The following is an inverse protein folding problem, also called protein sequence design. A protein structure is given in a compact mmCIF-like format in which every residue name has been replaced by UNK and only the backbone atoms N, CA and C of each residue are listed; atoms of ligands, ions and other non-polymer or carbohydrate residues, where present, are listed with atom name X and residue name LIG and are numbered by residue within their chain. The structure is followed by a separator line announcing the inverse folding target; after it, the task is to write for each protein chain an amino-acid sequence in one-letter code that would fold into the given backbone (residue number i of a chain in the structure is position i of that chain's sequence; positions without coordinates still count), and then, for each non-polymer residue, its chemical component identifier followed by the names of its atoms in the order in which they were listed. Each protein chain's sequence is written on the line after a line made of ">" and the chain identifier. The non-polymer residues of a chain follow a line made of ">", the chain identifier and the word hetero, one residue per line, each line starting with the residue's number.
data_IF_558015615633
#
_entry.id   IF_558015615633
#
_cell.length_a   1.000
_cell.length_b   1.000
_cell.length_c   1.000
_cell.angle_alpha   90.00
_cell.angle_beta   90.00
_cell.angle_gamma   90.00
#
_symmetry.space_group_name_H-M   'P 1'
#
loop_
_entity.id
_entity.type
_entity.pdbx_description
1 polymer ?
#
# COMPACT_ATOMS: atom_id res chain seq x y z
N UNK A 1 -6.12 -36.80 -6.18
CA UNK A 1 -5.54 -35.05 -6.01
C UNK A 1 -7.12 -34.57 -4.76
N UNK A 2 -7.03 -33.83 -4.45
CA UNK A 2 -7.96 -32.79 -3.79
C UNK A 2 -8.12 -31.26 -4.41
N UNK A 3 -9.51 -31.42 -4.85
CA UNK A 3 -9.64 -29.63 -5.51
C UNK A 3 -10.49 -28.88 -4.16
N UNK A 4 -9.41 -28.00 -4.19
CA UNK A 4 -9.91 -26.99 -3.18
C UNK A 4 -10.88 -25.76 -3.83
N UNK A 5 -12.27 -25.93 -3.74
CA UNK A 5 -12.84 -24.67 -4.23
C UNK A 5 -13.58 -23.63 -3.46
N UNK A 6 -13.01 -22.82 -4.12
CA UNK A 6 -13.43 -21.28 -3.57
C UNK A 6 -14.30 -20.48 -4.18
N UNK A 7 -15.81 -19.80 -3.20
CA UNK A 7 -16.86 -19.35 -3.77
C UNK A 7 -16.27 -17.55 -3.52
N UNK A 8 -16.01 -16.67 -4.44
CA UNK A 8 -15.92 -15.65 -3.81
C UNK A 8 -16.98 -15.05 -3.61
N UNK A 9 -18.03 -14.87 -3.74
CA UNK A 9 -19.88 -14.58 -3.83
C UNK A 9 -20.08 -14.80 -2.40
N UNK A 10 -19.84 -15.92 -1.88
CA UNK A 10 -20.26 -16.35 -0.70
C UNK A 10 -19.13 -16.27 0.12
N UNK A 11 -17.95 -16.46 0.21
CA UNK A 11 -16.81 -16.43 1.18
C UNK A 11 -16.74 -17.64 1.30
N UNK A 12 -17.81 -18.76 1.30
CA UNK A 12 -17.19 -20.13 1.32
C UNK A 12 -16.09 -20.86 0.15
N UNK A 13 -15.39 -21.89 1.44
CA UNK A 13 -14.39 -23.21 0.93
C UNK A 13 -14.69 -24.43 1.36
N UNK A 14 -14.34 -25.46 0.14
CA UNK A 14 -14.90 -26.50 0.43
C UNK A 14 -13.80 -27.24 -0.43
N UNK A 15 -12.95 -28.24 0.37
CA UNK A 15 -12.03 -29.41 -0.13
C UNK A 15 -13.14 -30.60 -0.57
N UNK A 16 -12.96 -31.00 -2.42
CA UNK A 16 -13.73 -31.95 -2.83
C UNK A 16 -12.60 -32.80 -2.60
N UNK A 17 -12.95 -34.02 -2.90
CA UNK A 17 -11.96 -35.71 -2.92
C UNK A 17 -12.71 -36.45 -3.84
N UNK A 18 -12.00 -36.45 -5.27
CA UNK A 18 -12.53 -37.51 -5.84
C UNK A 18 -11.40 -38.87 -6.17
N UNK A 19 -12.08 -39.85 -6.42
CA UNK A 19 -11.51 -41.07 -6.28
C UNK A 19 -11.19 -41.49 -8.15
N UNK A 20 -11.99 -41.23 -8.80
CA UNK A 20 -11.78 -41.27 -10.59
C UNK A 20 -10.76 -40.21 -10.76
N UNK A 21 -9.72 -40.50 -11.43
CA UNK A 21 -8.56 -39.87 -11.68
C UNK A 21 -9.16 -38.94 -13.32
N UNK A 22 -10.31 -39.76 -14.24
CA UNK A 22 -10.75 -39.46 -15.48
C UNK A 22 -11.27 -38.09 -14.91
N UNK A 23 -11.65 -37.33 -13.79
CA UNK A 23 -12.62 -35.71 -13.74
C UNK A 23 -11.49 -35.38 -13.33
N UNK A 24 -10.16 -35.03 -13.15
CA UNK A 24 -9.14 -34.03 -13.26
C UNK A 24 -8.63 -34.00 -14.63
N UNK A 25 -8.96 -34.86 -15.73
CA UNK A 25 -8.26 -34.80 -16.95
C UNK A 25 -8.59 -33.35 -17.55
N UNK A 26 -10.02 -32.76 -17.23
CA UNK A 26 -10.07 -31.55 -17.60
C UNK A 26 -9.52 -30.65 -17.37
N UNK A 27 -8.54 -30.53 -15.85
CA UNK A 27 -8.02 -30.02 -15.97
C UNK A 27 -6.26 -30.03 -16.30
N UNK A 28 -5.99 -31.23 -16.46
CA UNK A 28 -4.72 -31.23 -17.02
C UNK A 28 -4.32 -30.22 -18.54
N UNK A 29 -2.70 -30.23 -18.38
CA UNK A 29 -2.78 -29.01 -20.03
C UNK A 29 -2.92 -28.20 -19.95
N UNK A 30 -3.99 -27.59 -18.69
CA UNK A 30 -4.48 -25.91 -18.78
C UNK A 30 -3.19 -25.49 -17.72
N UNK A 31 -3.14 -24.07 -17.57
CA UNK A 31 -2.45 -22.91 -16.96
C UNK A 31 -3.03 -22.34 -15.91
N UNK A 32 -2.36 -21.73 -14.63
CA UNK A 32 -2.75 -21.08 -13.86
C UNK A 32 -3.74 -19.47 -14.76
N UNK A 33 -5.07 -19.65 -13.97
CA UNK A 33 -5.54 -18.24 -14.64
C UNK A 33 -6.41 -18.65 -16.00
N UNK A 34 -6.67 -19.68 -16.02
CA UNK A 34 -7.71 -20.61 -17.19
C UNK A 34 -9.10 -20.73 -16.60
N UNK A 35 -10.16 -20.75 -17.31
CA UNK A 35 -11.30 -21.15 -17.19
C UNK A 35 -11.68 -22.22 -17.34
N UNK A 36 -11.51 -23.52 -16.78
CA UNK A 36 -12.54 -24.86 -17.14
C UNK A 36 -13.74 -25.35 -16.91
N UNK A 37 -14.82 -25.49 -17.77
CA UNK A 37 -15.69 -25.99 -17.43
C UNK A 37 -15.90 -27.32 -16.67
N UNK A 38 -17.02 -27.68 -15.41
CA UNK A 38 -16.32 -27.81 -14.59
C UNK A 38 -17.62 -29.09 -14.17
N UNK A 39 -18.16 -29.49 -15.54
CA UNK A 39 -19.79 -30.65 -16.09
C UNK A 39 -19.36 -31.84 -15.62
N UNK A 40 -17.80 -31.86 -16.30
CA UNK A 40 -17.26 -33.54 -16.17
C UNK A 40 -17.07 -33.90 -14.48
N UNK A 41 -17.17 -33.25 -13.25
CA UNK A 41 -17.14 -33.67 -12.62
C UNK A 41 -18.20 -34.70 -11.93
N UNK A 42 -19.01 -34.32 -11.93
CA UNK A 42 -20.83 -34.74 -11.69
C UNK A 42 -21.51 -33.42 -11.62
N UNK A 43 -22.93 -34.19 -12.03
CA UNK A 43 -24.42 -33.85 -12.32
C UNK A 43 -24.97 -32.28 -11.20
N UNK A 44 -23.99 -32.19 -10.38
CA UNK A 44 -23.65 -30.66 -9.03
C UNK A 44 -23.07 -29.49 -9.36
N UNK A 45 -21.93 -30.31 -10.84
CA UNK A 45 -20.79 -29.17 -11.59
C UNK A 45 -21.88 -28.40 -12.35
N UNK A 46 -22.85 -28.89 -12.78
CA UNK A 46 -22.91 -28.92 -14.03
C UNK A 46 -23.59 -27.36 -14.44
N UNK A 47 -22.66 -26.67 -15.52
CA UNK A 47 -23.09 -25.05 -15.15
C UNK A 47 -21.87 -24.49 -14.83
N UNK A 48 -21.81 -24.78 -14.22
CA UNK A 48 -20.20 -24.35 -12.90
C UNK A 48 -19.09 -23.77 -14.06
N UNK A 49 -18.30 -22.69 -14.24
CA UNK A 49 -17.17 -22.35 -14.60
C UNK A 49 -15.87 -22.22 -13.49
N UNK A 50 -14.93 -22.62 -13.55
CA UNK A 50 -13.79 -22.78 -12.30
C UNK A 50 -12.90 -22.39 -13.01
N UNK A 51 -12.01 -21.00 -12.45
CA UNK A 51 -10.88 -20.56 -12.67
C UNK A 51 -9.58 -21.11 -11.94
N UNK A 52 -8.46 -21.83 -12.42
CA UNK A 52 -7.46 -22.06 -11.77
C UNK A 52 -7.17 -21.19 -11.09
N UNK A 53 -7.08 -21.19 -9.89
CA UNK A 53 -5.96 -19.90 -9.45
C UNK A 53 -4.41 -20.56 -8.60
N UNK A 54 -4.04 -22.14 -8.48
CA UNK A 54 -3.33 -22.63 -8.05
C UNK A 54 -2.84 -23.67 -7.43
N UNK A 55 -2.28 -24.43 -6.81
CA UNK A 55 -2.16 -25.69 -6.19
C UNK A 55 -0.53 -26.10 -5.52
N UNK A 56 -0.68 -27.05 -4.88
CA UNK A 56 0.44 -27.59 -4.16
C UNK A 56 0.71 -28.92 -4.73
N UNK A 57 2.00 -29.14 -5.05
CA UNK A 57 2.53 -30.66 -5.82
C UNK A 57 3.13 -31.83 -4.66
N UNK A 58 2.98 -33.01 -4.68
CA UNK A 58 2.80 -33.51 -3.91
C UNK A 58 4.07 -33.55 -2.52
N UNK A 59 4.83 -33.13 -3.39
CA UNK A 59 5.72 -32.60 -2.10
C UNK A 59 5.87 -30.84 -1.33
N UNK A 60 4.47 -30.60 -1.61
CA UNK A 60 4.52 -29.51 -1.24
C UNK A 60 5.00 -28.04 -1.36
N UNK A 61 5.39 -28.00 -2.74
CA UNK A 61 5.72 -27.25 -3.14
C UNK A 61 4.63 -25.80 -3.80
N UNK A 62 4.71 -24.87 -3.57
CA UNK A 62 3.14 -23.87 -4.77
C UNK A 62 3.68 -23.86 -6.30
N UNK A 63 2.69 -23.83 -6.72
CA UNK A 63 2.79 -23.42 -8.01
C UNK A 63 3.03 -21.58 -8.19
N UNK A 64 3.49 -21.63 -9.17
CA UNK A 64 3.48 -19.93 -9.77
C UNK A 64 3.38 -19.30 -11.06
N UNK A 65 2.15 -18.71 -11.26
CA UNK A 65 2.08 -18.30 -12.28
C UNK A 65 3.49 -17.19 -13.28
N UNK A 66 3.62 -17.73 -14.29
CA UNK A 66 4.24 -17.27 -15.32
C UNK A 66 5.21 -17.68 -15.37
N UNK A 67 5.79 -19.35 -14.84
CA UNK A 67 6.65 -20.63 -15.34
C UNK A 67 5.81 -21.72 -15.70
N UNK A 68 5.57 -21.36 -17.17
CA UNK A 68 5.87 -22.19 -18.36
C UNK A 68 6.39 -23.57 -18.67
N UNK A 69 6.08 -24.11 -17.41
CA UNK A 69 6.67 -25.79 -17.39
C UNK A 69 5.26 -26.62 -16.25
N UNK A 70 5.42 -27.47 -16.44
CA UNK A 70 4.75 -28.91 -15.50
C UNK A 70 5.72 -28.61 -14.32
N UNK A 71 6.83 -29.23 -14.49
CA UNK A 71 7.87 -29.84 -13.56
C UNK A 71 8.60 -28.34 -13.00
N UNK A 72 9.55 -28.52 -11.52
CA UNK A 72 9.48 -27.99 -10.60
C UNK A 72 11.03 -27.42 -11.29
N UNK A 73 10.82 -25.92 -11.28
CA UNK A 73 12.32 -25.04 -11.30
C UNK A 73 12.82 -24.18 -9.89
N UNK A 74 14.14 -23.89 -10.18
CA UNK A 74 14.67 -22.94 -9.53
C UNK A 74 14.87 -21.47 -9.84
N UNK A 75 13.80 -20.89 -8.99
CA UNK A 75 13.72 -19.31 -9.55
C UNK A 75 14.63 -18.37 -7.83
N UNK A 76 15.13 -17.70 -8.54
CA UNK A 76 15.74 -16.53 -7.50
C UNK A 76 14.56 -15.45 -6.93
N UNK A 77 14.00 -15.46 -5.71
CA UNK A 77 12.80 -14.69 -5.84
C UNK A 77 13.03 -13.68 -4.64
N UNK A 78 12.59 -12.42 -4.98
CA UNK A 78 12.93 -10.98 -4.03
C UNK A 78 11.47 -10.71 -3.55
N UNK A 79 11.58 -9.90 -2.43
CA UNK A 79 10.44 -9.21 -2.04
C UNK A 79 8.85 -8.82 -3.42
N UNK A 80 8.06 -9.42 -3.01
CA UNK A 80 6.95 -8.87 -4.10
C UNK A 80 6.67 -9.99 -4.71
N UNK A 81 7.76 -11.36 -5.04
CA UNK A 81 7.51 -12.38 -5.53
C UNK A 81 6.27 -13.16 -4.52
N UNK A 82 5.42 -13.87 -5.69
CA UNK A 82 4.76 -15.30 -4.84
C UNK A 82 5.70 -16.23 -4.13
N UNK A 83 5.38 -16.85 -3.20
CA UNK A 83 5.58 -18.29 -3.20
C UNK A 83 7.15 -17.99 -2.02
N UNK A 84 7.65 -16.28 -1.74
CA UNK A 84 8.52 -16.53 -0.89
C UNK A 84 8.17 -15.08 0.13
N UNK A 85 8.33 -15.18 1.36
CA UNK A 85 8.50 -14.00 2.41
C UNK A 85 9.98 -14.09 2.55
N UNK A 86 10.54 -12.40 2.48
CA UNK A 86 12.28 -12.12 2.95
C UNK A 86 12.11 -12.31 4.07
N UNK A 87 13.24 -12.09 5.02
CA UNK A 87 13.53 -11.96 6.41
C UNK A 87 14.26 -11.35 6.42
N UNK A 88 14.36 -10.58 5.51
CA UNK A 88 15.68 -9.56 5.40
C UNK A 88 15.41 -8.48 4.59
N UNK A 89 15.48 -7.01 4.56
CA UNK A 89 15.18 -5.83 3.40
C UNK A 89 16.29 -6.31 2.77
N UNK A 90 15.96 -5.68 1.10
CA UNK A 90 16.78 -6.94 0.44
C UNK A 90 17.17 -7.76 -0.26
N UNK A 91 16.56 -8.69 0.67
CA UNK A 91 17.43 -10.60 0.65
C UNK A 91 16.70 -10.88 -0.99
N UNK A 92 17.36 -11.77 -1.24
CA UNK A 92 17.17 -13.10 -2.27
C UNK A 92 17.28 -13.93 -1.88
N UNK A 93 16.54 -14.95 -2.45
CA UNK A 93 16.71 -16.21 -2.05
C UNK A 93 15.92 -17.35 -3.21
N UNK A 94 17.38 -18.43 -3.45
CA UNK A 94 16.73 -19.23 -4.32
C UNK A 94 15.81 -20.27 -3.68
N UNK A 95 14.64 -20.60 -4.30
CA UNK A 95 13.80 -21.73 -4.26
C UNK A 95 13.01 -22.59 -5.47
N UNK A 96 12.81 -23.69 -5.05
CA UNK A 96 12.74 -24.45 -5.72
C UNK A 96 10.98 -24.04 -5.87
N UNK A 97 9.95 -23.93 -6.62
CA UNK A 97 8.31 -23.72 -7.27
C UNK A 97 8.09 -24.40 -8.64
N UNK A 98 6.80 -25.03 -7.89
CA UNK A 98 6.47 -25.60 -9.29
C UNK A 98 5.67 -24.78 -10.25
N UNK A 99 6.17 -25.25 -11.47
CA UNK A 99 5.03 -24.51 -12.78
C UNK A 99 3.78 -24.16 -13.07
N UNK A 100 3.45 -23.43 -13.81
CA UNK A 100 2.35 -23.19 -13.91
C UNK A 100 1.02 -24.21 -14.41
N UNK A 101 1.22 -25.04 -15.55
CA UNK A 101 0.65 -25.99 -15.97
C UNK A 101 0.97 -27.23 -15.23
N UNK A 102 -0.97 -27.52 -15.33
CA UNK A 102 -1.27 -28.78 -14.00
C UNK A 102 -1.25 -30.19 -15.11
N UNK A 103 -0.81 -31.19 -13.81
CA UNK A 103 -0.60 -32.35 -14.13
C UNK A 103 -1.05 -32.88 -13.15
N UNK A 104 -1.00 -34.81 -13.17
CA UNK A 104 -0.98 -35.82 -12.28
C UNK A 104 -0.21 -35.46 -11.19
N UNK A 105 0.44 -34.55 -10.69
CA UNK A 105 1.61 -34.91 -9.98
C UNK A 105 1.39 -33.55 -8.94
N UNK A 106 0.14 -33.20 -9.08
CA UNK A 106 -0.07 -32.56 -7.82
C UNK A 106 -0.89 -32.98 -6.54
N UNK A 107 -0.93 -32.70 -5.73
CA UNK A 107 -1.80 -32.98 -4.15
C UNK A 107 -3.07 -32.40 -4.17
N UNK A 108 -2.83 -30.91 -4.37
CA UNK A 108 -4.23 -30.18 -4.29
C UNK A 108 -3.95 -29.32 -4.98
N UNK A 109 -5.41 -28.93 -6.05
CA UNK A 109 -5.65 -28.13 -7.13
C UNK A 109 -6.52 -26.81 -6.46
N UNK A 110 -6.64 -25.63 -6.38
CA UNK A 110 -6.83 -24.96 -6.14
C UNK A 110 -7.44 -23.39 -6.95
N UNK A 111 -9.21 -24.04 -6.69
CA UNK A 111 -9.80 -23.26 -7.84
C UNK A 111 -10.76 -22.50 -7.32
N UNK A 112 -11.20 -21.35 -8.09
CA UNK A 112 -12.47 -20.09 -8.07
C UNK A 112 -13.69 -20.46 -8.80
N UNK A 113 -14.96 -20.78 -8.25
CA UNK A 113 -16.07 -20.38 -9.27
C UNK A 113 -16.21 -18.50 -9.78
N UNK A 114 -16.30 -18.76 -11.10
CA UNK A 114 -16.39 -17.99 -11.61
C UNK A 114 -18.27 -17.63 -12.13
N UNK A 115 -18.33 -18.70 -12.62
CA UNK A 115 -19.71 -18.48 -12.72
C UNK A 115 -21.05 -19.24 -12.19
N UNK A 116 -21.30 -18.86 -11.29
CA UNK A 116 -22.31 -20.55 -10.73
C UNK A 116 -23.41 -21.18 -11.86
N UNK A 117 -23.38 -22.12 -11.73
CA UNK A 117 -23.98 -23.28 -12.31
C UNK A 117 -25.45 -22.99 -12.03
N UNK A 118 -26.08 -24.55 -12.07
CA UNK A 118 -27.54 -24.34 -12.23
C UNK A 118 -28.12 -24.82 -10.83
N UNK A 119 -27.70 -26.34 -10.09
CA UNK A 119 -27.72 -26.99 -8.61
C UNK A 119 -26.39 -26.61 -8.02
N UNK A 120 -27.08 -26.17 -6.53
CA UNK A 120 -26.59 -26.06 -5.41
C UNK A 120 -25.53 -26.69 -4.84
N UNK A 121 -24.51 -26.49 -4.55
CA UNK A 121 -23.25 -27.16 -4.16
C UNK A 121 -23.53 -26.92 -2.54
N UNK A 122 -23.70 -27.76 -1.58
CA UNK A 122 -23.59 -27.95 0.22
C UNK A 122 -22.23 -27.25 0.90
N UNK A 123 -22.43 -26.34 1.57
CA UNK A 123 -21.54 -26.03 1.61
C UNK A 123 -20.26 -24.92 1.18
N UNK A 124 -20.62 -24.87 -0.25
CA UNK A 124 -19.90 -23.68 -0.99
C UNK A 124 -21.05 -22.15 -1.48
N UNK A 125 -22.17 -23.11 -2.27
CA UNK A 125 -23.18 -21.97 -2.60
C UNK A 125 -24.23 -21.44 -1.76
N UNK A 126 -24.49 -22.79 -0.72
CA UNK A 126 -25.70 -22.41 -0.25
C UNK A 126 -25.94 -21.66 1.21
N UNK A 127 -24.62 -21.66 2.08
CA UNK A 127 -24.37 -20.27 3.02
C UNK A 127 -23.57 -19.32 2.72
N UNK A 128 -23.94 -18.10 3.21
CA UNK A 128 -22.95 -16.49 2.97
C UNK A 128 -22.20 -16.51 4.55
N UNK A 129 -20.83 -16.29 4.26
CA UNK A 129 -20.20 -15.98 4.95
C UNK A 129 -19.91 -14.16 5.11
N UNK A 130 -20.78 -13.72 6.13
CA UNK A 130 -20.48 -12.21 6.19
C UNK A 130 -18.85 -11.70 6.09
N UNK A 131 -18.69 -10.74 5.56
CA UNK A 131 -17.55 -9.88 5.89
C UNK A 131 -17.31 -9.51 7.51
N UNK A 132 -16.21 -10.14 7.86
CA UNK A 132 -15.77 -9.50 9.11
C UNK A 132 -15.39 -8.72 9.37
N UNK A 133 -14.55 -7.74 8.52
CA UNK A 133 -14.76 -6.13 9.09
C UNK A 133 -15.46 -5.22 8.44
N UNK A 134 -16.00 -3.99 8.82
CA UNK A 134 -16.28 -3.37 7.96
C UNK A 134 -15.47 -1.89 7.11
N UNK A 135 -15.18 -1.42 6.33
CA UNK A 135 -14.84 -0.02 6.32
C UNK A 135 -14.11 0.63 7.28
N UNK A 136 -13.11 1.06 7.48
CA UNK A 136 -11.91 2.15 8.82
C UNK A 136 -12.12 3.31 8.05
N UNK A 137 -11.56 3.62 6.68
CA UNK A 137 -11.51 4.89 6.18
C UNK A 137 -12.80 5.64 5.91
N UNK A 138 -12.90 7.08 6.05
CA UNK A 138 -14.03 8.06 5.95
C UNK A 138 -14.73 8.06 4.91
N UNK A 139 -13.48 7.77 3.47
CA UNK A 139 -14.34 7.58 1.71
C UNK A 139 -14.72 6.61 1.80
N UNK A 140 -14.23 5.28 2.12
CA UNK A 140 -14.77 4.07 1.94
C UNK A 140 -15.99 3.74 2.71
N UNK A 141 -16.72 3.91 3.78
CA UNK A 141 -17.58 4.27 4.63
C UNK A 141 -18.42 5.02 3.37
N UNK A 142 -18.39 6.19 3.09
CA UNK A 142 -19.20 6.80 2.11
C UNK A 142 -19.57 6.51 1.00
N UNK A 143 -18.56 5.43 0.40
CA UNK A 143 -18.82 4.47 -0.98
C UNK A 143 -19.44 3.42 -0.47
N UNK A 144 -19.41 2.84 0.72
CA UNK A 144 -20.25 1.79 1.01
C UNK A 144 -21.84 1.90 0.88
N UNK A 145 -22.17 2.98 1.74
CA UNK A 145 -23.41 3.44 2.05
C UNK A 145 -24.05 4.84 1.43
N UNK A 146 -23.26 5.05 -0.18
CA UNK A 146 -23.57 5.96 -1.12
C UNK A 146 -23.87 7.20 -0.28
N UNK A 147 -23.06 7.79 0.28
CA UNK A 147 -22.84 9.18 1.32
C UNK A 147 -22.42 10.22 0.42
N UNK A 148 -23.01 11.10 0.60
CA UNK A 148 -22.33 12.62 0.02
C UNK A 148 -21.82 12.62 0.91
N UNK A 149 -20.70 14.33 0.44
CA UNK A 149 -19.70 15.01 1.25
C UNK A 149 -20.40 15.09 2.37
N UNK A 150 -21.18 16.16 2.94
CA UNK A 150 -21.70 16.55 3.75
C UNK A 150 -22.27 15.16 5.30
N UNK A 151 -22.83 14.63 4.56
CA UNK A 151 -23.02 13.39 5.90
C UNK A 151 -22.14 13.13 6.57
N UNK A 152 -22.60 12.80 7.60
CA UNK A 152 -21.48 12.22 9.44
C UNK A 152 -21.23 10.67 8.82
N UNK A 153 -20.59 10.51 8.27
CA UNK A 153 -19.73 9.49 8.61
C UNK A 153 -19.64 8.29 9.68
N UNK A 154 -19.15 9.14 11.21
CA UNK A 154 -19.35 8.57 12.18
C UNK A 154 -20.51 7.75 13.10
N UNK A 155 -22.02 8.00 12.15
CA UNK A 155 -23.06 7.08 11.99
C UNK A 155 -22.89 6.11 11.87
N UNK A 156 -22.55 5.97 10.70
CA UNK A 156 -22.57 4.78 9.52
C UNK A 156 -21.27 4.08 9.57
N UNK A 157 -20.54 3.85 10.80
CA UNK A 157 -19.49 2.68 11.25
C UNK A 157 -19.88 1.59 11.39
N UNK A 158 -20.12 0.36 11.06
CA UNK A 158 -20.50 -0.68 10.91
C UNK A 158 -19.71 -1.33 12.77
N UNK A 159 -20.49 -1.77 13.44
CA UNK A 159 -20.29 -1.27 15.10
C UNK A 159 -20.14 -3.05 14.95
N UNK A 160 -19.88 -3.97 15.87
CA UNK A 160 -19.94 -5.43 16.43
C UNK A 160 -20.32 -5.21 17.24
N UNK A 161 -21.18 -6.02 18.22
CA UNK A 161 -21.68 -6.36 19.37
C UNK A 161 -20.87 -7.13 19.69
N UNK A 162 -19.95 -7.73 20.82
CA UNK A 162 -19.14 -8.43 21.62
C UNK A 162 -20.15 -8.90 22.78
N UNK A 163 -20.62 -10.35 22.40
CA UNK A 163 -21.19 -10.74 23.99
C UNK A 163 -20.71 -10.67 24.72
N UNK A 164 -21.53 -10.83 25.91
CA UNK A 164 -21.56 -11.16 27.76
C UNK A 164 -20.43 -12.23 27.77
N UNK A 165 -19.22 -12.58 28.13
CA UNK A 165 -18.47 -13.43 28.75
C UNK A 165 -18.75 -13.71 30.48
N UNK A 166 -18.75 -14.59 31.22
CA UNK A 166 -18.30 -14.71 32.73
C UNK A 166 -18.08 -13.09 33.40
N UNK A 167 -16.73 -13.03 32.79
CA UNK A 167 -16.39 -11.85 33.22
C UNK A 167 -16.37 -10.12 32.51
N UNK A 168 -17.43 -10.22 31.77
CA UNK A 168 -17.66 -8.91 30.82
C UNK A 168 -18.93 -8.42 30.23
N UNK A 169 -19.76 -7.48 31.01
CA UNK A 169 -21.06 -7.35 29.77
C UNK A 169 -20.51 -7.55 28.29
N UNK A 170 -21.76 -7.22 27.76
CA UNK A 170 -21.85 -6.92 26.42
C UNK A 170 -21.43 -5.59 25.99
N UNK A 171 -20.66 -5.58 24.79
CA UNK A 171 -19.97 -4.47 24.79
C UNK A 171 -19.88 -4.27 23.27
N UNK A 172 -20.31 -2.89 22.85
CA UNK A 172 -20.09 -2.68 21.24
C UNK A 172 -18.81 -1.87 20.91
N UNK A 173 -18.31 -2.46 19.79
CA UNK A 173 -16.42 -1.73 19.71
C UNK A 173 -17.13 -1.17 17.86
N UNK A 174 -16.36 -0.26 17.37
CA UNK A 174 -15.86 0.54 16.50
C UNK A 174 -14.61 0.74 16.37
N UNK A 175 -14.44 1.03 15.04
CA UNK A 175 -12.74 1.01 14.24
C UNK A 175 -12.99 3.18 14.63
N UNK A 176 -11.65 3.43 15.17
CA UNK A 176 -11.45 4.62 15.03
C UNK A 176 -11.25 5.01 13.34
N UNK A 177 -12.23 5.76 13.36
CA UNK A 177 -11.99 6.12 11.72
C UNK A 177 -10.97 7.04 11.19
N UNK A 178 -10.36 6.50 10.09
CA UNK A 178 -9.12 7.08 9.29
C UNK A 178 -9.48 8.11 8.49
N UNK A 179 -8.52 9.23 8.44
CA UNK A 179 -8.94 10.37 7.67
C UNK A 179 -9.96 11.34 7.57
N UNK A 180 -10.81 11.10 8.50
CA UNK A 180 -11.88 12.07 9.00
C UNK A 180 -11.09 13.48 9.24
N UNK A 181 -12.29 14.39 8.80
CA UNK A 181 -11.91 15.84 9.25
C UNK A 181 -11.80 16.37 10.14
N UNK A 182 -11.42 16.61 11.31
CA UNK A 182 -11.10 16.83 12.38
C UNK A 182 -11.28 18.48 13.22
N UNK A 183 -12.14 18.96 13.95
CA UNK A 183 -11.02 20.62 14.54
C UNK A 183 -9.48 20.66 14.91
N UNK A 184 -9.31 19.60 15.45
CA UNK A 184 -7.96 19.31 15.47
C UNK A 184 -6.80 19.24 14.59
N UNK A 185 -7.06 18.39 13.43
CA UNK A 185 -6.39 18.82 12.18
C UNK A 185 -6.62 19.84 11.44
N UNK A 186 -8.01 20.61 11.15
CA UNK A 186 -7.97 22.38 11.34
C UNK A 186 -6.98 22.99 11.61
N UNK A 187 -6.75 22.64 13.15
CA UNK A 187 -6.26 23.72 13.59
C UNK A 187 -4.44 23.51 13.37
N UNK A 188 -4.29 22.08 13.30
CA UNK A 188 -2.51 21.62 13.43
C UNK A 188 -2.06 22.16 11.70
N UNK A 189 -3.42 22.65 10.88
CA UNK A 189 -3.09 22.75 9.21
C UNK A 189 -2.79 24.84 9.67
N UNK A 190 -3.99 25.47 10.50
CA UNK A 190 -4.12 26.64 10.92
C UNK A 190 -2.50 26.82 11.38
N UNK A 191 -1.97 26.24 12.47
CA UNK A 191 -0.61 26.51 13.15
C UNK A 191 0.48 26.16 11.46
N UNK A 192 0.52 25.45 10.72
CA UNK A 192 1.32 25.37 10.06
C UNK A 192 1.49 26.13 8.94
N UNK A 193 0.51 27.14 8.66
CA UNK A 193 0.29 28.14 7.83
C UNK A 193 0.55 29.35 8.97
N UNK A 194 0.31 29.41 9.88
CA UNK A 194 0.95 30.79 11.13
C UNK A 194 2.21 30.70 11.28
N UNK A 195 2.92 29.42 11.34
CA UNK A 195 4.71 29.47 11.45
C UNK A 195 5.01 29.59 10.13
N UNK A 196 4.24 29.98 8.94
CA UNK A 196 5.28 29.48 7.70
C UNK A 196 5.04 31.69 7.58
N UNK A 197 3.99 31.47 7.79
CA UNK A 197 3.59 33.42 8.33
C UNK A 197 4.68 33.87 8.95
N UNK A 198 5.14 33.55 10.05
CA UNK A 198 6.00 34.22 11.21
C UNK A 198 7.38 34.36 10.95
N UNK A 199 7.32 32.60 9.92
CA UNK A 199 8.82 32.93 9.45
C UNK A 199 9.41 33.59 7.97
N UNK A 200 8.28 33.75 7.65
CA UNK A 200 8.37 34.70 6.26
C UNK A 200 8.38 36.13 7.00
N UNK A 201 8.12 36.37 7.80
CA UNK A 201 7.84 37.88 8.12
C UNK A 201 9.19 38.24 8.92
N UNK A 202 9.48 37.30 9.37
CA UNK A 202 10.98 37.18 10.60
C UNK A 202 12.08 37.39 9.56
N UNK A 203 12.34 36.85 8.54
CA UNK A 203 13.09 36.32 7.43
C UNK A 203 13.43 38.24 6.83
N UNK A 204 11.93 38.58 6.29
CA UNK A 204 12.02 39.93 6.18
C UNK A 204 12.82 40.96 6.77
N UNK A 205 12.80 40.88 8.12
CA UNK A 205 12.94 41.57 8.91
C UNK A 205 14.25 41.81 9.13
N UNK A 206 15.29 40.36 9.23
CA UNK A 206 16.58 39.61 8.90
C UNK A 206 17.57 40.50 7.62
N UNK A 207 16.65 40.67 6.80
CA UNK A 207 17.11 40.76 5.73
C UNK A 207 17.05 42.59 5.22
N UNK A 208 15.73 43.05 5.74
CA UNK A 208 16.21 44.90 6.10
C UNK A 208 17.64 45.32 7.29
N UNK A 209 17.44 44.43 8.90
CA UNK A 209 18.24 44.62 9.14
C UNK A 209 20.05 44.16 8.80
N UNK A 210 19.80 43.40 7.88
CA UNK A 210 21.50 42.99 7.42
C UNK A 210 21.56 43.85 6.26
N UNK A 211 20.74 44.16 5.51
CA UNK A 211 21.16 45.96 4.24
C UNK A 211 21.38 46.99 5.30
N UNK A 212 20.50 46.91 6.28
CA UNK A 212 21.21 48.54 6.93
C UNK A 212 22.72 48.21 7.99
N UNK A 213 22.76 46.90 8.07
CA UNK A 213 24.19 46.95 8.55
C UNK A 213 25.02 47.18 7.69
N UNK A 214 24.60 46.35 6.45
CA UNK A 214 25.59 47.02 5.46
C UNK A 214 25.73 47.86 4.78
N UNK A 215 25.34 48.81 4.56
CA UNK A 215 24.59 50.33 4.26
C UNK A 215 25.59 50.85 4.92
N UNK A 216 25.47 50.85 6.58
CA UNK A 216 26.29 51.32 7.18
C UNK A 216 27.67 50.95 6.84
N UNK A 217 28.15 49.80 7.53
CA UNK A 217 29.97 49.27 7.01
C UNK A 217 30.33 49.96 5.84
N UNK A 218 29.30 49.74 4.66
CA UNK A 218 29.61 50.62 3.63
C UNK A 218 30.15 51.94 3.67
N UNK A 219 29.24 52.79 4.25
CA UNK A 219 29.63 54.21 4.49
C UNK A 219 30.44 54.46 5.47
N UNK A 220 30.82 53.56 6.10
CA UNK A 220 32.05 53.53 6.82
C UNK A 220 33.32 53.56 6.27
N UNK A 221 33.88 52.09 5.67
CA UNK A 221 34.61 51.71 4.63
C UNK A 221 34.69 53.20 4.04
N UNK A 222 33.76 53.78 3.34
CA UNK A 222 33.85 54.54 2.43
C UNK A 222 34.58 55.83 3.16
N UNK A 223 34.13 56.04 4.40
CA UNK A 223 34.48 57.55 5.01
C UNK A 223 35.65 57.05 5.54
N UNK A 224 36.61 56.49 5.75
CA UNK A 224 37.55 55.56 6.21
C UNK A 224 38.80 55.63 4.62
N UNK A 225 38.23 55.54 3.78
CA UNK A 225 38.71 55.40 2.21
C UNK A 225 39.11 56.80 1.96
N UNK A 226 38.35 57.75 2.22
CA UNK A 226 38.58 59.15 1.80
C UNK A 226 39.45 60.14 2.97
N UNK A 227 38.73 59.28 4.11
CA UNK A 227 39.96 59.93 5.08
C UNK A 227 41.73 59.43 4.85
N UNK A 228 41.95 58.48 4.14
CA UNK A 228 43.13 58.27 3.85
C UNK A 228 43.67 58.77 2.54
N UNK A 229 42.81 58.88 1.65
CA UNK A 229 42.93 59.45 0.63
C UNK A 229 43.44 61.19 0.96
N UNK A 230 42.22 62.08 1.85
CA UNK A 230 43.23 63.47 2.38
C UNK A 230 44.09 63.34 3.07
N UNK A 231 44.59 62.45 3.68
CA UNK A 231 46.01 62.51 4.94
C UNK A 231 47.15 62.01 3.70
N UNK A 232 46.73 61.41 2.79
CA UNK A 232 47.88 61.40 1.48
C UNK A 232 48.24 62.28 0.90
N UNK A 233 47.18 63.20 0.42
CA UNK A 233 46.92 64.24 -0.19
C UNK A 233 47.97 65.58 0.48
N UNK A 234 46.95 65.47 1.68
CA UNK A 234 47.87 66.65 2.79
C UNK A 234 49.63 66.34 3.11
N UNK A 235 49.89 64.94 3.07
CA UNK A 235 51.50 64.61 3.17
C UNK A 235 52.00 64.68 1.78
N UNK A 236 51.68 64.78 0.84
CA UNK A 236 52.33 64.79 -0.72
C UNK A 236 52.35 66.65 -0.70
N UNK A 237 51.35 67.03 -0.29
CA UNK A 237 51.63 68.69 -0.57
C UNK A 237 52.22 69.23 0.69
N UNK A 238 52.59 68.86 1.83
CA UNK A 238 53.52 68.96 2.45
C UNK A 238 55.15 68.84 2.24
N UNK A 239 55.41 67.06 1.41
CA UNK A 239 56.49 66.83 0.80
C UNK A 239 56.83 67.82 -0.12
N UNK A 240 55.85 68.33 -1.36
CA UNK A 240 56.34 68.89 -2.00
C UNK A 240 56.30 70.47 -1.76
N UNK A 241 56.13 71.16 -0.55
CA UNK A 241 56.26 72.53 0.34
C UNK A 241 57.92 72.34 0.71
N UNK A 242 58.20 71.12 1.29
CA UNK A 242 59.82 70.91 1.93
C UNK A 242 60.50 70.76 0.50
N UNK A 243 59.79 70.48 -0.85
CA UNK A 243 60.76 69.89 -1.79
C UNK A 243 61.23 71.39 -2.72
N UNK A 244 60.42 72.25 -2.76
CA UNK A 244 60.67 73.56 -3.21
C UNK A 244 60.98 74.53 -2.39
N UNK A 245 61.97 74.12 -1.00
CA UNK A 245 62.23 75.06 0.09
C UNK A 245 64.30 74.92 -0.12
N UNK A 246 64.41 74.00 -1.16
CA UNK A 246 65.44 73.47 -1.48
C UNK A 246 66.16 74.11 -2.67
#
# INVERSE_FOLDING_TARGET
>A
MKLNVANPATGCQKIFEFEDEKKFRIFYEKRMAQEVEADSLGDEWKGYVLRITGGNDKQGFPMKQGVLTNGRVRLLLSKGHSCYRPRRTGERKRKSVRGCIVDANLSVLACVIVKKGEQEIPGLTDTSLPRRLGPKRANKIRKLFNLTKEDDVRKYVVKRTIPATDSKPIRVRAPKIQRLITPERLQRKRRITAQKKIRFARKQEQEEAYHKMMAKYAKEKQAAKIARRHSSASRTQSEAKTSKSK
#
